data_IF_219580702094
#
_entry.id   IF_219580702094
#
_cell.length_a   1.000
_cell.length_b   1.000
_cell.length_c   1.000
_cell.angle_alpha   90.00
_cell.angle_beta   90.00
_cell.angle_gamma   90.00
#
_symmetry.space_group_name_H-M   'P 1'
#
loop_
_entity.id
_entity.type
_entity.pdbx_description
1 polymer ?
#
# COMPACT_ATOMS: atom_id res chain seq x y z
N UNK A 1 11.08 -0.69 9.43
CA UNK A 1 11.55 -0.39 10.87
C UNK A 1 12.35 -2.02 11.53
N UNK A 2 13.44 -1.60 12.39
CA UNK A 2 14.16 -2.75 13.23
C UNK A 2 13.34 -3.08 14.50
N UNK A 3 11.58 -2.81 14.70
CA UNK A 3 11.35 -3.06 15.75
C UNK A 3 10.02 -4.19 15.17
N UNK A 4 9.54 -5.40 15.81
CA UNK A 4 8.61 -6.25 15.92
C UNK A 4 8.19 -5.36 16.46
N UNK A 5 6.13 -5.95 15.62
CA UNK A 5 5.05 -5.83 16.77
C UNK A 5 4.34 -7.29 16.99
N UNK A 6 4.51 -7.34 18.26
CA UNK A 6 3.58 -9.07 18.76
C UNK A 6 1.97 -8.75 18.62
N UNK A 7 1.34 -9.06 17.80
CA UNK A 7 -0.03 -9.15 17.59
C UNK A 7 -1.07 -10.37 17.91
N UNK A 8 -1.91 -10.14 18.50
CA UNK A 8 -3.06 -11.57 18.32
C UNK A 8 -3.78 -10.30 17.05
N UNK A 9 -3.96 -11.20 16.08
CA UNK A 9 -4.70 -10.83 15.22
C UNK A 9 -5.98 -10.62 15.65
N UNK A 10 -6.61 -11.70 16.45
CA UNK A 10 -8.03 -11.84 16.93
C UNK A 10 -8.31 -11.00 18.08
N UNK A 11 -7.33 -10.38 18.32
CA UNK A 11 -7.76 -8.85 19.48
C UNK A 11 -8.47 -7.69 18.67
N UNK A 12 -9.45 -7.48 19.49
CA UNK A 12 -10.92 -7.02 18.77
C UNK A 12 -9.81 -5.53 18.89
N UNK A 13 -8.94 -4.84 19.10
CA UNK A 13 -8.15 -3.67 19.49
C UNK A 13 -7.82 -3.65 17.94
N UNK A 14 -7.23 -4.41 17.40
CA UNK A 14 -6.99 -4.42 15.69
C UNK A 14 -7.82 -4.65 14.94
N UNK A 15 -9.64 -4.53 15.13
CA UNK A 15 -10.34 -4.90 14.41
C UNK A 15 -10.94 -4.06 13.91
N UNK A 16 -11.37 -3.15 12.85
CA UNK A 16 -12.07 -2.09 12.61
C UNK A 16 -13.63 -2.06 12.89
N UNK A 17 -14.94 -1.28 13.10
CA UNK A 17 -16.21 -1.35 13.63
C UNK A 17 -16.66 -2.56 12.40
N UNK A 18 -17.31 -3.90 12.81
CA UNK A 18 -17.93 -4.62 11.83
C UNK A 18 -16.91 -5.74 11.01
N UNK A 19 -15.61 -5.41 11.16
CA UNK A 19 -14.93 -6.44 11.02
C UNK A 19 -15.22 -8.18 10.60
N UNK A 20 -15.85 -8.86 12.73
CA UNK A 20 -16.17 -9.80 12.20
C UNK A 20 -17.34 -10.26 11.57
N UNK A 21 -18.03 -9.36 10.94
CA UNK A 21 -19.24 -9.60 10.10
C UNK A 21 -19.09 -8.93 8.74
N UNK A 22 -17.98 -8.87 8.76
CA UNK A 22 -17.22 -7.70 6.73
C UNK A 22 -17.09 -9.86 6.36
N UNK A 23 -17.42 -9.51 4.97
CA UNK A 23 -17.21 -10.28 4.04
C UNK A 23 -16.86 -10.07 2.38
N UNK A 24 -16.20 -10.61 1.84
CA UNK A 24 -15.36 -10.38 0.34
C UNK A 24 -16.39 -10.38 -0.70
N UNK A 25 -16.62 -9.46 -1.69
CA UNK A 25 -17.41 -9.78 -2.96
C UNK A 25 -17.55 -11.31 -3.14
N UNK A 26 -18.12 -12.05 -3.64
CA UNK A 26 -17.82 -13.09 -4.55
C UNK A 26 -17.94 -13.02 -5.79
N UNK A 27 -17.29 -13.82 -6.77
CA UNK A 27 -17.56 -14.55 -7.87
C UNK A 27 -18.25 -15.84 -8.56
N UNK A 28 -18.94 -16.19 -9.37
CA UNK A 28 -19.15 -17.45 -9.59
C UNK A 28 -18.02 -18.41 -9.77
N UNK A 29 -17.20 -17.69 -10.64
CA UNK A 29 -16.13 -18.81 -11.27
C UNK A 29 -14.82 -17.93 -11.23
N UNK A 30 -13.19 -18.05 -10.67
CA UNK A 30 -12.03 -17.47 -11.08
C UNK A 30 -12.02 -17.44 -12.27
N UNK A 31 -12.47 -17.93 -13.28
CA UNK A 31 -12.69 -17.31 -15.36
C UNK A 31 -13.21 -16.00 -14.91
N UNK A 32 -14.30 -15.88 -14.29
CA UNK A 32 -14.71 -14.49 -14.58
C UNK A 32 -14.33 -13.45 -13.18
N UNK A 33 -12.70 -13.07 -13.14
CA UNK A 33 -11.86 -12.34 -12.59
C UNK A 33 -11.66 -11.56 -13.36
N UNK A 34 -12.08 -10.26 -13.31
CA UNK A 34 -11.37 -9.11 -14.17
C UNK A 34 -10.33 -8.04 -12.96
N UNK A 35 -9.41 -7.60 -13.25
CA UNK A 35 -8.54 -7.30 -12.36
C UNK A 35 -7.73 -5.77 -12.79
N UNK A 36 -8.16 -4.85 -11.74
CA UNK A 36 -7.55 -3.62 -11.82
C UNK A 36 -6.46 -3.35 -10.57
N UNK A 37 -5.07 -3.40 -11.42
CA UNK A 37 -4.06 -3.07 -10.59
C UNK A 37 -3.80 -1.74 -9.84
N UNK A 38 -3.15 -1.23 -8.66
CA UNK A 38 -3.22 0.17 -8.46
C UNK A 38 -1.94 -0.34 -7.18
N UNK A 39 -1.63 0.83 -7.23
CA UNK A 39 -0.11 1.46 -5.89
C UNK A 39 -0.95 2.15 -4.70
N UNK A 40 -1.06 2.09 -3.88
CA UNK A 40 -1.64 2.58 -3.04
C UNK A 40 -1.48 3.95 -2.41
N UNK A 41 -0.07 4.41 -2.44
CA UNK A 41 0.08 5.58 -2.57
C UNK A 41 0.03 6.48 -3.60
N UNK A 42 0.09 5.73 -5.06
CA UNK A 42 -0.26 6.67 -6.04
C UNK A 42 -1.44 7.18 -6.62
N UNK A 43 -2.58 6.46 -5.68
CA UNK A 43 -4.02 6.20 -6.05
C UNK A 43 -4.31 7.69 -5.86
N UNK A 44 -3.95 8.22 -4.59
CA UNK A 44 -4.74 8.99 -3.81
C UNK A 44 -3.59 10.32 -3.67
N UNK A 45 -1.97 10.20 -3.84
CA UNK A 45 -1.05 11.13 -3.28
C UNK A 45 -1.83 12.36 -3.91
N UNK A 46 -2.31 12.81 -4.93
CA UNK A 46 -2.48 13.70 -5.60
C UNK A 46 -3.93 14.30 -5.66
N UNK A 47 -4.86 13.54 -5.36
CA UNK A 47 -6.24 13.51 -5.23
C UNK A 47 -6.59 14.57 -3.91
N UNK A 48 -7.00 15.90 -4.63
CA UNK A 48 -7.02 17.04 -3.40
C UNK A 48 -8.57 16.79 -2.77
N UNK A 49 -9.47 16.15 -3.25
CA UNK A 49 -10.73 15.11 -2.74
C UNK A 49 -10.77 14.33 -1.17
N UNK A 50 -9.29 14.03 -1.09
CA UNK A 50 -8.77 13.04 0.31
C UNK A 50 -7.88 14.43 1.05
N UNK A 51 -8.30 14.19 2.68
CA UNK A 51 -7.57 15.11 3.18
C UNK A 51 -6.52 14.91 3.16
N UNK A 52 -5.57 15.86 3.32
CA UNK A 52 -3.81 16.12 3.10
C UNK A 52 -3.05 14.67 3.92
N UNK A 53 -3.56 14.84 4.84
CA UNK A 53 -2.90 13.98 6.18
C UNK A 53 -3.16 12.72 5.39
N UNK A 54 -4.14 12.18 4.87
CA UNK A 54 -4.61 10.77 4.19
C UNK A 54 -4.43 10.42 3.07
N UNK A 55 -3.70 11.39 2.33
CA UNK A 55 -2.94 11.31 0.91
C UNK A 55 -2.13 10.17 0.95
N UNK A 56 -2.19 9.72 -0.23
CA UNK A 56 -1.37 8.05 -0.27
C UNK A 56 -1.23 7.12 1.12
N UNK A 57 -2.09 7.21 1.53
CA UNK A 57 -2.32 6.43 2.79
C UNK A 57 -3.45 5.33 2.67
N UNK A 58 -3.17 3.68 3.68
CA UNK A 58 -4.66 3.03 4.07
C UNK A 58 -6.04 3.84 4.05
N UNK A 59 -5.69 4.68 4.58
CA UNK A 59 -6.96 5.85 4.83
C UNK A 59 -7.60 6.56 4.20
N UNK A 60 -7.39 7.06 2.73
CA UNK A 60 -7.79 7.36 1.92
C UNK A 60 -8.72 6.59 1.13
N UNK A 61 -8.61 5.24 1.01
CA UNK A 61 -9.82 4.29 0.82
C UNK A 61 -10.76 4.41 1.90
N UNK A 62 -11.18 5.27 2.72
CA UNK A 62 -12.28 5.18 3.74
C UNK A 62 -13.09 6.56 3.21
N UNK A 63 -12.51 7.31 2.43
CA UNK A 63 -13.22 8.64 2.13
C UNK A 63 -13.98 8.07 0.79
N UNK A 64 -15.19 7.97 1.26
CA UNK A 64 -16.00 6.90 0.01
C UNK A 64 -16.40 8.12 -1.28
N UNK A 65 -16.72 9.39 -0.46
CA UNK A 65 -16.72 10.43 -1.39
C UNK A 65 -15.85 10.66 -2.38
N UNK A 66 -14.38 10.43 -2.04
CA UNK A 66 -13.30 10.72 -2.85
C UNK A 66 -13.10 10.26 -4.44
N UNK A 67 -12.25 11.19 -5.19
CA UNK A 67 -12.38 10.91 -6.61
C UNK A 67 -11.70 9.33 -6.80
N UNK A 68 -11.00 9.03 -6.39
CA UNK A 68 -10.59 7.76 -6.27
C UNK A 68 -11.64 6.64 -5.70
N UNK A 69 -11.77 6.64 -5.00
CA UNK A 69 -13.26 5.89 -4.02
C UNK A 69 -14.73 5.80 -5.30
N UNK A 70 -15.02 7.11 -5.76
CA UNK A 70 -15.62 7.34 -6.72
C UNK A 70 -15.62 6.44 -8.00
N UNK A 71 -14.56 6.33 -8.53
CA UNK A 71 -13.65 5.65 -9.73
C UNK A 71 -14.00 4.37 -9.75
N UNK A 72 -13.31 3.66 -8.47
CA UNK A 72 -13.36 2.33 -8.34
C UNK A 72 -14.99 1.79 -8.21
N UNK A 73 -15.85 2.66 -7.43
CA UNK A 73 -17.05 1.98 -7.26
C UNK A 73 -18.28 2.07 -8.84
N UNK A 74 -17.53 3.37 -9.66
CA UNK A 74 -18.12 3.16 -11.33
C UNK A 74 -17.42 1.80 -12.14
N UNK A 75 -16.03 0.87 -11.53
CA UNK A 75 -15.51 0.17 -12.66
C UNK A 75 -16.13 -1.26 -11.80
N UNK A 76 -16.49 -1.39 -10.76
CA UNK A 76 -17.21 -2.09 -9.88
C UNK A 76 -18.72 -2.60 -10.86
N UNK A 77 -19.39 -1.70 -10.68
CA UNK A 77 -21.00 -1.48 -11.72
C UNK A 77 -20.50 -1.24 -13.23
N UNK A 78 -19.31 -1.35 -13.38
CA UNK A 78 -19.02 -1.73 -15.10
C UNK A 78 -18.81 -3.55 -14.77
N UNK A 79 -19.20 -3.98 -13.91
CA UNK A 79 -18.60 -5.45 -13.93
C UNK A 79 -17.05 -5.37 -13.43
N UNK A 80 -16.06 -4.85 -13.35
CA UNK A 80 -14.57 -4.97 -12.34
C UNK A 80 -15.12 -5.90 -11.28
N UNK A 81 -14.23 -6.73 -10.87
CA UNK A 81 -14.34 -7.72 -9.91
C UNK A 81 -13.37 -7.79 -8.66
N UNK A 82 -12.13 -7.50 -9.08
CA UNK A 82 -10.97 -7.59 -8.45
C UNK A 82 -10.03 -6.07 -8.30
N UNK A 83 -9.67 -5.89 -7.53
CA UNK A 83 -8.08 -4.75 -7.11
C UNK A 83 -6.92 -5.84 -7.07
N UNK A 84 -5.99 -5.79 -7.36
CA UNK A 84 -5.05 -5.88 -6.67
C UNK A 84 -3.99 -5.00 -6.64
N UNK A 85 -3.32 -5.17 -5.28
CA UNK A 85 -2.77 -4.04 -4.55
C UNK A 85 -1.41 -4.33 -5.08
N UNK A 86 -0.10 -3.47 -5.66
CA UNK A 86 0.73 -3.34 -6.03
C UNK A 86 1.36 -3.83 -4.59
N UNK A 87 3.00 -3.99 -4.15
CA UNK A 87 2.87 -4.63 -3.16
C UNK A 87 2.91 -3.79 -1.67
N UNK A 88 1.83 -3.96 -0.82
CA UNK A 88 1.92 -3.61 0.37
C UNK A 88 2.22 -4.60 2.09
N UNK A 89 3.40 -5.13 1.83
CA UNK A 89 4.25 -5.60 2.85
C UNK A 89 5.26 -4.20 2.97
N UNK A 90 6.36 -4.74 4.26
CA UNK A 90 6.69 -3.12 4.48
C UNK A 90 8.42 -3.67 3.86
N UNK A 91 8.49 -2.82 3.31
CA UNK A 91 8.78 -2.41 2.07
C UNK A 91 10.70 -1.67 2.83
N UNK A 92 11.81 -2.48 1.97
CA UNK A 92 13.13 -2.36 2.25
C UNK A 92 13.64 -0.76 2.45
N UNK A 93 13.40 -0.16 1.04
CA UNK A 93 13.72 1.18 -0.02
C UNK A 93 13.15 2.18 0.72
N UNK A 94 11.93 2.28 1.20
CA UNK A 94 10.97 3.28 1.43
C UNK A 94 11.21 3.21 3.06
N UNK A 95 11.56 5.06 3.29
CA UNK A 95 11.48 5.43 5.04
C UNK A 95 10.36 5.44 5.01
N UNK A 96 9.88 4.69 6.15
CA UNK A 96 8.36 4.67 6.46
C UNK A 96 8.18 6.26 7.12
N UNK A 97 8.90 7.14 7.22
CA UNK A 97 8.72 8.70 8.19
C UNK A 97 9.80 9.21 7.33
N UNK A 98 9.52 10.66 6.82
CA UNK A 98 10.46 11.31 6.84
C UNK A 98 11.20 11.56 5.37
N UNK A 99 10.24 10.57 4.54
CA UNK A 99 11.08 10.47 3.04
C UNK A 99 10.76 11.84 2.53
N UNK A 100 11.62 11.75 1.38
CA UNK A 100 11.82 13.12 0.44
C UNK A 100 10.46 13.13 -0.33
N UNK A 101 9.93 14.16 -0.89
CA UNK A 101 9.50 14.49 -2.08
C UNK A 101 10.12 15.07 -3.35
N UNK A 102 10.77 14.60 -3.98
CA UNK A 102 11.57 15.20 -5.66
C UNK A 102 10.70 16.40 -5.82
N UNK A 103 11.56 17.87 -5.74
CA UNK A 103 10.62 19.31 -6.68
C UNK A 103 11.59 19.00 -7.75
N UNK A 104 10.51 17.97 -8.87
CA UNK A 104 10.76 17.64 -10.79
C UNK A 104 10.48 18.97 -11.23
N UNK A 105 11.72 19.66 -11.94
CA UNK A 105 11.72 20.69 -12.73
C UNK A 105 10.56 21.11 -13.81
N UNK A 106 9.69 21.81 -14.43
CA UNK A 106 9.51 21.67 -15.92
C UNK A 106 10.69 21.60 -16.60
N UNK A 107 9.94 20.90 -17.55
CA UNK A 107 10.89 20.12 -19.01
C UNK A 107 10.20 20.08 -20.20
N UNK A 108 10.54 19.22 -21.27
CA UNK A 108 10.69 18.92 -22.26
C UNK A 108 10.29 17.28 -22.03
N UNK A 109 9.17 16.67 -22.43
CA UNK A 109 9.56 14.98 -21.97
C UNK A 109 10.65 14.08 -22.03
N UNK A 110 11.28 14.66 -22.63
CA UNK A 110 12.61 14.01 -23.20
C UNK A 110 13.84 14.38 -22.16
N UNK A 111 13.62 15.35 -21.30
CA UNK A 111 14.34 15.74 -20.80
C UNK A 111 14.94 15.27 -20.03
N UNK A 112 16.33 15.29 -19.69
CA UNK A 112 17.27 14.67 -18.08
C UNK A 112 17.05 15.34 -17.04
N UNK A 113 16.97 16.64 -16.85
CA UNK A 113 16.80 17.09 -15.87
C UNK A 113 15.76 16.95 -14.49
N UNK A 114 14.84 16.04 -15.62
CA UNK A 114 13.12 15.67 -14.54
C UNK A 114 13.93 14.79 -13.87
N UNK A 115 14.42 13.47 -15.14
CA UNK A 115 15.31 12.19 -14.11
C UNK A 115 15.94 12.39 -13.21
N UNK A 116 17.43 13.45 -13.78
CA UNK A 116 18.29 13.83 -12.62
C UNK A 116 18.11 13.96 -11.44
N UNK A 117 16.58 14.78 -11.43
CA UNK A 117 15.70 15.53 -10.36
C UNK A 117 15.09 14.12 -9.32
N UNK A 118 14.80 13.20 -9.75
CA UNK A 118 14.17 12.40 -8.82
C UNK A 118 15.63 11.34 -8.60
N UNK A 119 16.60 10.94 -9.27
CA UNK A 119 17.74 9.92 -9.16
C UNK A 119 18.23 10.68 -7.95
N UNK A 120 18.72 11.99 -7.78
CA UNK A 120 18.96 12.47 -6.42
C UNK A 120 18.49 12.00 -5.20
N UNK A 121 17.36 11.71 -5.19
CA UNK A 121 16.71 11.61 -4.10
C UNK A 121 15.89 9.79 -3.63
N UNK A 122 16.04 9.47 -4.51
CA UNK A 122 15.72 7.98 -4.97
C UNK A 122 15.64 7.12 -3.58
N UNK A 123 16.67 7.24 -2.77
CA UNK A 123 17.37 6.20 -1.51
C UNK A 123 16.32 6.96 -0.73
N UNK A 124 15.80 7.99 -0.36
CA UNK A 124 15.22 8.80 0.76
C UNK A 124 13.86 9.45 0.13
N UNK A 125 13.39 9.38 -0.81
CA UNK A 125 11.93 9.65 -1.41
C UNK A 125 10.76 8.63 -0.79
N UNK A 126 9.22 8.98 -1.25
CA UNK A 126 8.51 8.39 -0.53
C UNK A 126 8.00 7.60 -1.62
N UNK A 127 8.41 6.54 -3.24
CA UNK A 127 8.16 6.11 -4.03
C UNK A 127 8.58 4.68 -3.82
N UNK A 128 8.27 3.67 -4.08
CA UNK A 128 8.65 1.92 -4.79
C UNK A 128 7.72 1.76 -4.94
N UNK A 129 8.16 0.72 -6.09
CA UNK A 129 7.14 -0.07 -6.34
C UNK A 129 6.98 -1.18 -5.69
N UNK A 130 7.65 -1.59 -4.73
CA UNK A 130 7.44 -2.60 -3.40
C UNK A 130 8.05 -3.61 -3.47
N UNK A 131 8.74 -4.06 -5.18
CA UNK A 131 9.11 -5.60 -5.19
C UNK A 131 10.71 -5.57 -4.73
N UNK A 132 10.81 -5.32 -2.94
CA UNK A 132 12.10 -5.26 -2.60
C UNK A 132 11.81 -5.64 -0.78
N UNK A 133 11.25 -6.93 -0.54
CA UNK A 133 9.99 -7.16 0.74
C UNK A 133 11.55 -7.43 1.46
N UNK A 134 10.73 -6.92 2.89
CA UNK A 134 11.71 -6.55 4.20
C UNK A 134 10.84 -7.62 4.99
N UNK A 135 9.96 -7.52 5.46
CA UNK A 135 8.95 -8.43 6.14
C UNK A 135 7.97 -8.53 5.16
N UNK A 136 7.72 -9.30 4.75
CA UNK A 136 6.67 -9.98 3.81
C UNK A 136 5.81 -10.21 4.34
N UNK A 137 4.48 -10.44 5.98
CA UNK A 137 3.19 -10.47 6.23
C UNK A 137 3.31 -9.12 6.94
N UNK A 138 3.93 -8.45 7.63
CA UNK A 138 3.92 -7.16 8.06
C UNK A 138 3.39 -5.88 6.78
N UNK A 139 2.39 -4.83 7.16
CA UNK A 139 1.64 -4.06 6.81
C UNK A 139 2.58 -2.75 6.64
N UNK A 140 2.60 -2.12 5.36
CA UNK A 140 3.63 -1.35 4.98
C UNK A 140 3.41 -0.02 5.90
N UNK A 141 4.81 0.69 6.67
CA UNK A 141 4.29 1.65 7.48
C UNK A 141 4.49 3.04 6.92
N UNK A 142 4.80 3.11 5.59
CA UNK A 142 4.59 4.38 5.17
C UNK A 142 3.25 4.96 4.64
N UNK A 143 2.49 3.51 4.26
CA UNK A 143 0.99 3.30 3.97
C UNK A 143 -0.05 3.96 5.36
N UNK A 144 0.46 3.65 6.49
CA UNK A 144 -0.20 4.12 7.94
C UNK A 144 0.07 5.43 7.81
N UNK A 145 -1.02 5.99 8.88
CA UNK A 145 -1.19 7.33 9.48
C UNK A 145 -0.17 7.61 10.38
N UNK A 146 0.34 6.59 11.10
CA UNK A 146 1.87 6.35 11.97
C UNK A 146 2.37 5.12 11.78
N UNK A 147 3.45 5.15 11.14
CA UNK A 147 4.48 4.17 11.28
C UNK A 147 4.91 3.62 12.41
N UNK A 148 5.03 4.01 13.36
CA UNK A 148 5.48 4.17 14.53
C UNK A 148 4.81 2.79 15.70
N UNK A 149 3.43 3.12 15.12
CA UNK A 149 2.50 2.14 15.70
C UNK A 149 1.82 1.12 15.34
N UNK A 150 2.72 0.06 15.52
CA UNK A 150 1.80 -1.76 14.67
C UNK A 150 0.51 -1.74 14.78
N UNK A 151 -0.35 -1.55 15.87
CA UNK A 151 -1.23 -1.64 16.14
C UNK A 151 -2.23 -0.80 14.78
N UNK A 152 -1.45 0.43 14.34
CA UNK A 152 -2.45 1.43 13.30
C UNK A 152 -2.20 0.87 12.17
N UNK A 153 -1.09 0.45 11.23
CA UNK A 153 -0.82 -0.96 10.06
C UNK A 153 -1.76 -1.68 9.90
N UNK A 154 -2.34 -2.53 10.73
CA UNK A 154 -3.17 -3.74 10.80
C UNK A 154 -4.19 -3.19 10.63
N UNK A 155 -4.90 -1.69 11.50
CA UNK A 155 -6.37 -1.40 11.62
C UNK A 155 -6.54 -0.81 10.36
N UNK A 156 -5.74 0.34 9.68
CA UNK A 156 -6.26 0.82 8.88
C UNK A 156 -5.86 0.63 7.34
N UNK A 157 -5.04 -1.11 7.22
CA UNK A 157 -5.40 -1.68 6.49
C UNK A 157 -6.58 -2.69 5.86
N UNK A 158 -6.76 -3.37 7.02
CA UNK A 158 -8.19 -3.35 7.46
C UNK A 158 -9.78 -2.60 6.95
N UNK A 159 -9.35 -1.32 7.39
CA UNK A 159 -10.28 -0.48 6.90
C UNK A 159 -10.21 -0.56 5.61
N UNK A 160 -8.80 0.06 4.82
CA UNK A 160 -8.58 -0.13 3.43
C UNK A 160 -9.80 -1.11 3.14
N UNK A 161 -9.03 -2.30 3.63
CA UNK A 161 -9.66 -3.85 2.64
C UNK A 161 -11.49 -3.96 2.72
N UNK A 162 -11.93 -3.60 3.82
CA UNK A 162 -13.19 -3.61 4.00
C UNK A 162 -13.93 -2.92 3.23
N UNK A 163 -13.41 -1.04 3.05
CA UNK A 163 -14.06 -0.12 1.95
C UNK A 163 -13.91 -0.16 0.66
N UNK A 164 -13.02 -1.03 0.12
CA UNK A 164 -13.16 -1.98 -0.85
C UNK A 164 -13.68 -2.99 -1.12
N UNK A 165 -14.07 -3.79 -0.46
CA UNK A 165 -15.05 -4.80 -0.51
C UNK A 165 -16.62 -4.22 0.13
N UNK A 166 -17.08 -2.88 0.35
CA UNK A 166 -17.79 -2.31 0.17
C UNK A 166 -17.85 -1.38 -1.14
N UNK A 167 -17.30 -1.53 -1.97
CA UNK A 167 -16.91 -0.53 -3.26
C UNK A 167 -17.71 -1.84 -3.89
N UNK A 168 -17.39 -2.70 -3.81
CA UNK A 168 -18.05 -4.16 -4.26
C UNK A 168 -16.69 -4.73 -5.31
N UNK A 169 -15.41 -4.80 -4.80
CA UNK A 169 -14.32 -4.71 -5.16
C UNK A 169 -13.70 -6.38 -4.23
N UNK A 170 -13.62 -7.29 -4.68
CA UNK A 170 -12.20 -8.55 -3.90
C UNK A 170 -10.70 -7.12 -3.75
N UNK A 171 -10.26 -8.30 -2.98
CA UNK A 171 -8.77 -7.56 -2.37
C UNK A 171 -7.53 -8.32 -2.70
N UNK A 172 -7.05 -8.11 -3.62
CA UNK A 172 -5.63 -9.23 -4.00
C UNK A 172 -4.61 -8.37 -3.66
N UNK A 173 -3.45 -9.39 -2.97
CA UNK A 173 -2.11 -8.53 -2.69
C UNK A 173 -1.01 -9.22 -3.87
N UNK A 174 -0.20 -8.78 -4.20
CA UNK A 174 1.02 -8.42 -5.29
C UNK A 174 1.91 -9.07 -3.81
N UNK A 175 2.92 -10.35 -4.14
CA UNK A 175 3.40 -11.05 -2.97
C UNK A 175 4.72 -11.24 -4.02
N UNK A 176 6.21 -11.21 -3.24
CA UNK A 176 7.35 -11.69 -3.86
C UNK A 176 7.75 -12.49 -2.66
N UNK A 177 7.87 -14.09 -3.40
CA UNK A 177 8.59 -14.97 -2.46
C UNK A 177 9.94 -15.51 -3.28
N UNK A 178 10.67 -14.89 -4.42
CA UNK A 178 11.54 -15.24 -5.23
C UNK A 178 12.60 -14.64 -5.27
N UNK A 179 12.52 -13.77 -4.14
CA UNK A 179 13.90 -13.18 -3.85
C UNK A 179 13.66 -12.29 -2.30
N UNK A 180 14.82 -11.93 -1.63
CA UNK A 180 15.00 -10.77 -0.57
C UNK A 180 15.48 -9.62 -1.00
N UNK A 181 15.06 -7.97 -0.61
CA UNK A 181 15.61 -6.94 -0.62
C UNK A 181 17.12 -6.92 -0.62
N UNK A 182 17.66 -7.84 0.16
CA UNK A 182 19.33 -7.96 0.07
C UNK A 182 19.51 -9.27 0.84
N UNK A 183 21.43 -9.69 0.61
CA UNK A 183 21.56 -10.89 0.83
C UNK A 183 22.50 -10.52 1.40
N UNK A 184 23.40 -11.97 2.61
CA UNK A 184 24.71 -11.96 3.20
C UNK A 184 24.77 -11.00 4.54
N UNK A 185 25.60 -10.29 4.77
CA UNK A 185 26.10 -9.57 6.21
C UNK A 185 25.02 -8.09 6.32
N UNK A 186 24.55 -8.23 4.88
CA UNK A 186 23.62 -6.90 5.18
C UNK A 186 22.88 -6.18 5.79
N UNK A 187 22.17 -5.24 6.52
CA UNK A 187 21.45 -4.39 7.65
C UNK A 187 20.15 -4.47 6.99
N UNK A 188 19.75 -4.81 5.86
CA UNK A 188 18.34 -5.51 4.91
C UNK A 188 18.43 -6.93 4.77
N UNK A 189 19.12 -7.74 4.82
CA UNK A 189 19.17 -8.80 4.83
C UNK A 189 18.37 -9.89 5.96
N UNK A 190 17.33 -10.05 5.51
CA UNK A 190 16.31 -10.71 6.64
C UNK A 190 16.50 -12.20 7.00
N UNK A 191 17.03 -12.93 5.81
CA UNK A 191 16.80 -14.42 6.01
C UNK A 191 18.69 -14.66 6.82
N UNK A 192 19.78 -14.25 6.01
CA UNK A 192 21.03 -14.73 6.27
C UNK A 192 22.09 -14.23 7.50
N UNK A 193 21.21 -13.46 8.49
CA UNK A 193 21.35 -13.12 9.53
C UNK A 193 21.03 -14.47 10.51
N UNK A 194 20.38 -15.47 10.10
CA UNK A 194 19.18 -15.88 10.98
C UNK A 194 20.30 -17.30 11.34
N UNK A 195 20.92 -17.33 9.99
CA UNK A 195 21.43 -19.02 9.74
C UNK A 195 23.16 -18.35 10.11
#
# INVERSE_FOLDING_TARGET
SKRSYIADLDDRRLQPAGWQHHAAPRIPAQTDMSIYELHVRDFSANDPSVPLADRGKYRAFTWANSNGMRHLRALAQAGLTDLHLLPVFDIASVPEAGCATPTVPAGAPDAETQQAAVEAVKDADCFNWGYDPYHYTAPEGSYASDAADGAKRIVEFRQMVMALHQAGLRVGMDVVYNHTSDSGQNDKSVLDRIV
#
